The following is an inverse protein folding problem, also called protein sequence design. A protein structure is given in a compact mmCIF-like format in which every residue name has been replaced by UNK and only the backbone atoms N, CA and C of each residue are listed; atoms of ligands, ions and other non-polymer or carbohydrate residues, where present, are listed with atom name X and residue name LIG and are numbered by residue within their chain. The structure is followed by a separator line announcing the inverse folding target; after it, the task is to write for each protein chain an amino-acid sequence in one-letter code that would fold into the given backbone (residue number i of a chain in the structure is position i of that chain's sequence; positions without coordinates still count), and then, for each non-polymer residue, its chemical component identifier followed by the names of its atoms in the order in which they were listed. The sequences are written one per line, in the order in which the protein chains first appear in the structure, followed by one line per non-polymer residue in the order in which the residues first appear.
data_IF_683782826463
#
_entry.id   IF_683782826463
#
_cell.length_a   1.000
_cell.length_b   1.000
_cell.length_c   1.000
_cell.angle_alpha   90.00
_cell.angle_beta   90.00
_cell.angle_gamma   90.00
#
_symmetry.space_group_name_H-M   'P 1'
#
loop_
_entity.id
_entity.type
_entity.pdbx_description
1 polymer ?
#
# COMPACT_ATOMS: atom_id res chain seq x y z
N UNK A 1 4.83 3.52 8.14
CA UNK A 1 5.11 3.69 6.83
C UNK A 1 3.73 3.37 5.80
N UNK A 2 3.11 3.38 5.05
CA UNK A 2 2.29 2.64 3.84
C UNK A 2 3.09 2.32 2.78
N UNK A 3 2.82 1.08 2.30
CA UNK A 3 3.44 0.98 0.80
C UNK A 3 2.34 0.10 -0.05
N UNK A 4 1.83 0.55 -1.18
CA UNK A 4 0.86 0.27 -1.83
C UNK A 4 1.28 -0.57 -3.09
N UNK A 5 1.45 -2.14 -3.03
CA UNK A 5 2.31 -2.90 -3.66
C UNK A 5 1.15 -3.59 -4.54
N UNK A 6 1.55 -3.15 -6.08
CA UNK A 6 0.28 -3.54 -6.95
C UNK A 6 1.04 -3.76 -8.27
N UNK A 7 0.23 -4.23 -9.44
CA UNK A 7 1.45 -4.63 -10.69
C UNK A 7 0.41 -4.15 -11.78
N UNK A 8 1.22 -3.50 -13.03
CA UNK A 8 1.07 -2.32 -13.68
C UNK A 8 -0.57 -2.70 -14.61
N UNK A 9 -0.52 -4.40 -14.63
CA UNK A 9 -1.87 -4.57 -15.60
C UNK A 9 -2.93 -5.28 -14.56
N UNK A 10 -3.17 -4.80 -13.16
CA UNK A 10 -4.70 -4.80 -12.50
C UNK A 10 -5.84 -3.51 -12.43
N UNK A 11 -6.77 -4.59 -12.39
CA UNK A 11 -7.91 -3.67 -12.95
C UNK A 11 -7.87 -2.15 -11.74
N UNK A 12 -8.90 -1.06 -12.37
CA UNK A 12 -8.64 -0.05 -11.16
C UNK A 12 -7.65 0.60 -10.87
N UNK A 13 -6.58 0.28 -11.40
CA UNK A 13 -5.30 0.76 -10.55
C UNK A 13 -5.33 2.04 -10.43
N UNK A 14 -5.64 3.18 -11.33
CA UNK A 14 -5.35 4.58 -11.51
C UNK A 14 -6.49 5.06 -9.85
N UNK A 15 -7.45 4.59 -10.05
CA UNK A 15 -8.24 5.10 -8.88
C UNK A 15 -7.88 4.58 -7.29
N UNK A 16 -7.30 3.41 -7.26
CA UNK A 16 -6.71 2.91 -6.20
C UNK A 16 -5.26 3.71 -5.81
N UNK A 17 -4.45 3.91 -6.82
CA UNK A 17 -3.34 4.77 -6.83
C UNK A 17 -3.83 6.60 -6.16
N UNK A 18 -5.22 7.03 -7.06
CA UNK A 18 -5.74 8.49 -6.32
C UNK A 18 -6.36 7.96 -5.09
N UNK A 19 -6.82 7.15 -4.29
CA UNK A 19 -7.34 7.04 -3.03
C UNK A 19 -6.16 7.03 -2.08
N UNK A 20 -4.87 6.09 -2.93
CA UNK A 20 -3.60 6.29 -2.08
C UNK A 20 -3.41 7.38 -1.88
N UNK A 21 -2.92 8.33 -3.04
CA UNK A 21 -2.32 9.29 -3.21
C UNK A 21 -3.44 10.77 -2.04
N UNK A 22 -4.67 10.65 -2.18
CA UNK A 22 -5.67 11.22 -1.19
C UNK A 22 -5.05 11.56 0.28
N UNK A 23 -4.74 9.66 0.57
CA UNK A 23 -3.81 9.32 1.74
C UNK A 23 -2.88 9.96 2.10
N UNK A 24 -2.03 10.11 0.98
CA UNK A 24 -0.27 10.44 1.35
C UNK A 24 -0.28 12.33 1.19
N UNK A 25 -1.33 12.92 0.60
CA UNK A 25 -1.23 14.25 1.18
C UNK A 25 -2.05 14.70 2.11
N UNK A 26 -2.62 13.74 3.39
CA UNK A 26 -3.64 14.28 4.18
C UNK A 26 -2.34 13.60 5.33
N UNK A 27 -1.66 12.47 4.93
CA UNK A 27 -0.76 12.45 6.12
C UNK A 27 0.55 12.28 5.90
N UNK A 28 1.10 12.97 5.17
CA UNK A 28 2.55 13.05 4.80
C UNK A 28 3.26 13.04 5.70
N UNK A 29 3.03 13.91 6.74
CA UNK A 29 4.18 14.32 7.83
C UNK A 29 3.94 13.13 9.03
N UNK A 30 3.18 12.38 9.01
CA UNK A 30 3.18 10.62 9.80
C UNK A 30 3.46 9.36 9.26
N UNK A 31 3.20 9.83 7.67
CA UNK A 31 3.48 8.45 7.34
C UNK A 31 4.62 8.67 6.11
N UNK A 32 5.19 7.80 6.07
CA UNK A 32 5.83 7.63 4.10
C UNK A 32 5.18 6.73 3.82
N UNK A 33 5.06 7.23 2.28
CA UNK A 33 3.71 6.21 1.13
C UNK A 33 4.70 6.19 -0.11
N UNK A 34 4.73 4.83 -0.20
CA UNK A 34 5.78 3.87 -1.04
C UNK A 34 4.50 3.42 -2.10
N UNK A 35 5.12 3.56 -3.45
CA UNK A 35 4.41 3.10 -4.36
C UNK A 35 5.30 1.50 -4.90
N UNK A 36 5.22 0.25 -4.71
CA UNK A 36 5.90 -0.91 -5.21
C UNK A 36 5.28 -1.21 -6.66
N UNK A 37 5.55 -1.11 -7.98
CA UNK A 37 4.94 -2.01 -9.02
C UNK A 37 5.68 -3.20 -9.16
N UNK A 38 5.03 -4.18 -8.67
CA UNK A 38 6.10 -5.84 -8.97
C UNK A 38 6.18 -6.22 -10.36
N UNK A 39 5.34 -5.70 -11.24
CA UNK A 39 5.36 -5.91 -12.67
C UNK A 39 6.50 -5.26 -13.17
N UNK A 40 7.19 -4.09 -12.87
CA UNK A 40 8.41 -3.59 -13.28
C UNK A 40 9.79 -4.60 -13.23
N UNK A 41 10.55 -4.03 -14.41
CA UNK A 41 12.22 -5.00 -14.23
C UNK A 41 12.61 -4.70 -12.98
N UNK A 42 12.91 -3.41 -12.36
CA UNK A 42 13.63 -3.34 -11.20
C UNK A 42 13.09 -3.58 -10.14
N UNK A 43 11.59 -4.67 -10.00
CA UNK A 43 11.18 -5.15 -9.04
C UNK A 43 11.57 -6.91 -9.09
N UNK A 44 11.67 -7.23 -10.22
CA UNK A 44 11.65 -8.75 -10.63
C UNK A 44 12.69 -9.64 -9.64
N UNK A 45 13.77 -9.08 -9.33
CA UNK A 45 14.23 -9.45 -8.45
C UNK A 45 13.91 -9.57 -7.02
N UNK A 46 13.35 -8.47 -6.41
CA UNK A 46 12.93 -8.31 -5.36
C UNK A 46 11.76 -9.65 -5.25
N UNK A 47 10.70 -10.12 -6.22
CA UNK A 47 10.13 -10.78 -5.82
C UNK A 47 10.26 -11.95 -6.01
N UNK A 48 11.72 -12.46 -6.80
CA UNK A 48 11.98 -13.56 -6.40
C UNK A 48 12.19 -14.06 -4.96
N UNK A 49 12.81 -13.39 -3.96
CA UNK A 49 13.24 -12.95 -2.86
C UNK A 49 11.73 -12.97 -1.85
N UNK A 50 10.71 -12.44 -2.04
CA UNK A 50 10.09 -11.87 -1.10
C UNK A 50 9.06 -12.40 -1.29
N UNK A 51 8.25 -13.64 -1.87
CA UNK A 51 7.61 -14.36 -2.23
C UNK A 51 5.95 -13.25 -2.37
N UNK A 52 6.10 -12.20 -2.89
CA UNK A 52 4.64 -11.38 -3.18
C UNK A 52 3.43 -11.91 -3.05
N UNK A 53 2.54 -11.67 -2.47
CA UNK A 53 1.26 -12.64 -2.22
C UNK A 53 0.22 -12.27 -3.81
N UNK A 54 -0.29 -13.26 -3.80
CA UNK A 54 -1.71 -13.09 -5.00
C UNK A 54 -2.38 -12.20 -4.34
N UNK A 55 -3.19 -11.73 -5.05
CA UNK A 55 -4.59 -10.36 -4.83
C UNK A 55 -4.19 -8.64 -4.35
N UNK A 56 -3.29 -8.93 -5.67
CA UNK A 56 -3.32 -7.26 -6.00
C UNK A 56 -4.41 -6.03 -6.04
N UNK A 57 -4.35 -5.14 -6.09
CA UNK A 57 -3.00 -3.97 -5.32
C UNK A 57 -3.63 -4.09 -3.68
N UNK A 58 -2.72 -4.06 -3.13
CA UNK A 58 -3.02 -3.68 -1.21
C UNK A 58 -1.91 -2.80 -0.33
N UNK A 59 -2.03 -2.52 0.71
CA UNK A 59 -1.49 -1.90 1.36
C UNK A 59 -0.84 -2.53 2.48
N UNK A 60 0.54 -2.38 2.55
CA UNK A 60 1.17 -2.62 3.67
C UNK A 60 1.39 -1.63 4.64
N UNK A 61 0.79 -1.57 5.68
CA UNK A 61 1.28 -0.56 6.27
C UNK A 61 2.61 -1.40 7.85
N UNK A 62 3.56 -0.15 7.92
CA UNK A 62 5.11 -0.74 8.42
C UNK A 62 5.26 0.17 9.99
N UNK A 63 5.19 -0.26 11.04
CA UNK A 63 5.50 0.21 12.65
C UNK A 63 7.20 0.86 12.27
N UNK A 64 7.48 2.02 12.67
CA UNK A 64 9.10 1.73 12.99
C UNK A 64 9.85 0.36 13.99
N UNK A 65 10.46 -0.14 13.13
CA UNK A 65 11.55 -1.41 13.67
C UNK A 65 10.90 -2.64 12.82
N UNK A 66 10.09 -2.42 12.20
CA UNK A 66 9.41 -3.48 11.05
C UNK A 66 9.04 -4.80 11.36
N UNK A 67 8.59 -4.57 12.60
CA UNK A 67 7.81 -6.23 13.24
C UNK A 67 5.95 -6.55 12.86
N UNK A 68 5.52 -4.47 12.46
CA UNK A 68 4.15 -5.32 12.70
C UNK A 68 3.89 -4.05 11.01
N UNK A 69 3.70 -5.64 10.23
CA UNK A 69 2.99 -5.08 8.71
C UNK A 69 1.33 -5.39 8.93
N UNK A 70 0.34 -4.74 8.77
CA UNK A 70 -0.86 -4.74 8.39
C UNK A 70 -1.13 -4.72 7.09
N UNK A 71 -2.03 -5.59 6.38
CA UNK A 71 -2.59 -5.85 5.23
C UNK A 71 -3.96 -5.11 4.93
N UNK A 72 -3.62 -3.91 3.74
CA UNK A 72 -5.22 -3.73 3.65
C UNK A 72 -5.74 -4.16 2.14
N UNK A 73 -6.51 -4.23 1.72
CA UNK A 73 -7.49 -5.19 0.41
C UNK A 73 -7.83 -3.83 -0.14
N UNK A 74 -7.75 -4.03 -1.74
CA UNK A 74 -8.22 -3.23 -2.36
C UNK A 74 -9.60 -2.32 -2.02
N UNK A 75 -10.57 -3.35 -1.70
CA UNK A 75 -11.98 -2.55 -1.16
C UNK A 75 -11.61 -1.62 0.39
N UNK A 76 -10.87 -2.00 0.90
CA UNK A 76 -10.77 -0.93 2.14
C UNK A 76 -9.65 0.20 1.43
N UNK A 77 -9.00 -0.24 0.80
CA UNK A 77 -8.41 1.29 0.34
C UNK A 77 -9.15 2.02 -0.44
N UNK A 78 -10.00 1.62 -1.39
CA UNK A 78 -11.35 2.40 -1.95
C UNK A 78 -12.08 3.25 -1.39
N UNK A 79 -12.20 3.07 0.42
CA UNK A 79 -13.16 3.20 1.56
C UNK A 79 -12.27 4.39 1.93
N UNK A 80 -12.52 5.72 1.66
CA UNK A 80 -11.71 6.74 2.89
C UNK A 80 -11.96 6.13 4.02
N UNK A 81 -13.20 6.37 4.58
CA UNK A 81 -13.27 5.84 5.93
C UNK A 81 -12.05 4.67 6.72
N UNK A 82 -12.67 3.85 6.09
CA UNK A 82 -11.49 2.25 6.34
C UNK A 82 -10.38 2.68 6.34
N UNK A 83 -9.72 3.26 4.89
CA UNK A 83 -8.43 3.04 4.84
C UNK A 83 -8.48 4.65 5.91
N UNK A 84 -8.50 5.48 6.64
CA UNK A 84 -8.73 6.87 7.80
C UNK A 84 -8.57 5.98 8.86
N UNK A 85 -9.72 5.36 8.92
CA UNK A 85 -9.46 4.07 10.35
C UNK A 85 -7.91 3.38 10.55
N UNK A 86 -7.88 2.86 9.90
CA UNK A 86 -6.23 1.88 9.67
C UNK A 86 -5.50 2.61 9.78
N UNK A 87 -5.47 4.15 8.90
CA UNK A 87 -3.84 4.30 9.26
C UNK A 87 -3.92 5.11 10.91
N UNK A 88 -5.00 5.79 11.09
CA UNK A 88 -5.18 6.34 12.73
C UNK A 88 -4.94 4.89 13.85
N UNK A 89 -5.73 4.13 13.47
CA UNK A 89 -5.59 2.97 14.35
C UNK A 89 -3.61 2.63 14.57
N UNK A 90 -3.24 2.44 13.44
CA UNK A 90 -1.71 1.95 13.36
C UNK A 90 -1.02 2.57 13.72
N UNK A 91 -0.86 4.47 13.63
CA UNK A 91 -0.40 5.64 14.28
C UNK A 91 -0.35 5.52 15.73
N UNK A 92 -1.33 5.40 15.93
CA UNK A 92 -1.31 4.94 17.55
C UNK A 92 -0.07 3.94 18.37
#
# INVERSE_FOLDING_TARGET
MAILVYASWVDNLEDIKKAFSNMENKYSQSYNFVYLDIASEDTKLFNQKYHIYPNLPYVLLFKDRGRISRYLQKNCINDEACFTEKLNFFAN
#
